data_IF_121519483434
#
_entry.id   IF_121519483434
#
_cell.length_a   1.000
_cell.length_b   1.000
_cell.length_c   1.000
_cell.angle_alpha   90.00
_cell.angle_beta   90.00
_cell.angle_gamma   90.00
#
_symmetry.space_group_name_H-M   'P 1'
#
loop_
_entity.id
_entity.type
_entity.pdbx_description
1 polymer ?
#
# COMPACT_ATOMS: atom_id res chain seq x y z
N UNK A 1 26.37 -57.92 -64.84
CA UNK A 1 26.05 -57.97 -65.87
C UNK A 1 26.29 -57.84 -67.07
N UNK A 2 26.81 -58.62 -67.85
CA UNK A 2 27.50 -58.33 -69.42
C UNK A 2 28.49 -59.43 -69.41
N UNK A 3 27.76 -60.84 -69.67
CA UNK A 3 28.82 -61.83 -70.42
C UNK A 3 28.93 -61.61 -71.88
N UNK A 4 29.85 -61.75 -72.13
CA UNK A 4 30.41 -61.77 -73.79
C UNK A 4 31.34 -63.52 -73.95
N UNK A 5 30.67 -64.25 -74.31
CA UNK A 5 30.94 -65.62 -74.92
C UNK A 5 31.02 -65.31 -76.47
N UNK A 6 32.03 -65.67 -77.35
CA UNK A 6 32.00 -65.47 -78.45
C UNK A 6 33.15 -67.03 -78.63
N UNK A 7 32.24 -67.93 -79.17
CA UNK A 7 32.37 -69.35 -79.33
C UNK A 7 33.55 -69.31 -80.94
N UNK A 8 33.88 -69.78 -81.17
CA UNK A 8 34.56 -71.35 -82.08
C UNK A 8 34.38 -71.09 -83.30
N UNK A 9 35.64 -71.84 -84.55
CA UNK A 9 35.28 -72.28 -85.98
C UNK A 9 35.95 -71.18 -86.54
N UNK A 10 36.56 -71.42 -87.50
CA UNK A 10 36.96 -72.10 -88.73
C UNK A 10 38.53 -73.10 -88.77
N UNK A 11 37.94 -73.99 -89.03
CA UNK A 11 38.85 -75.39 -89.83
C UNK A 11 39.05 -74.77 -90.89
N UNK A 12 40.57 -75.13 -91.53
CA UNK A 12 40.90 -74.81 -93.05
C UNK A 12 42.48 -75.23 -93.83
N UNK A 13 43.16 -76.42 -93.59
CA UNK A 13 43.77 -76.53 -94.71
C UNK A 13 45.12 -77.05 -94.23
N UNK A 14 45.54 -78.08 -93.61
CA UNK A 14 46.78 -78.65 -94.01
C UNK A 14 47.17 -79.07 -96.07
N UNK A 15 48.11 -78.57 -96.37
CA UNK A 15 48.89 -78.99 -97.68
C UNK A 15 50.02 -80.16 -97.29
N UNK A 16 49.50 -81.13 -97.89
CA UNK A 16 50.65 -82.49 -97.91
C UNK A 16 51.62 -81.82 -98.81
N UNK A 17 53.36 -81.46 -98.89
CA UNK A 17 53.49 -81.66 -99.59
C UNK A 17 54.97 -82.07 -99.08
N UNK A 18 55.42 -83.24 -99.63
CA UNK A 18 56.52 -84.24 -99.92
C UNK A 18 57.66 -83.58 -101.28
N UNK A 19 58.53 -83.36 -100.36
CA UNK A 19 59.34 -82.79 -101.33
C UNK A 19 60.85 -82.28 -100.54
N UNK A 20 61.73 -83.79 -99.98
CA UNK A 20 63.22 -83.92 -99.74
C UNK A 20 63.76 -83.45 -100.94
N UNK A 21 63.87 -82.31 -100.97
CA UNK A 21 65.16 -81.23 -101.42
C UNK A 21 66.07 -81.10 -101.06
N UNK A 22 67.29 -81.81 -100.90
CA UNK A 22 68.45 -81.24 -99.69
C UNK A 22 68.62 -80.44 -100.36
N UNK A 23 68.44 -79.16 -100.37
CA UNK A 23 69.37 -77.95 -100.64
C UNK A 23 70.40 -77.48 -99.70
N UNK A 24 71.51 -77.87 -100.41
CA UNK A 24 72.96 -77.89 -99.88
C UNK A 24 73.16 -76.23 -99.63
N UNK A 25 72.34 -75.98 -97.53
CA UNK A 25 72.22 -74.74 -97.36
C UNK A 25 74.04 -74.06 -97.34
N UNK A 26 74.47 -73.11 -97.43
CA UNK A 26 75.59 -72.26 -97.76
C UNK A 26 76.23 -72.11 -96.11
N UNK A 27 77.37 -72.48 -95.62
CA UNK A 27 77.41 -72.47 -94.00
C UNK A 27 77.38 -71.03 -93.49
N UNK A 28 77.49 -69.57 -94.14
CA UNK A 28 77.13 -68.75 -94.36
C UNK A 28 75.40 -68.47 -93.97
N UNK A 29 74.71 -68.79 -94.55
CA UNK A 29 73.21 -69.00 -94.53
C UNK A 29 72.58 -69.90 -93.04
N UNK A 30 73.04 -70.82 -93.13
CA UNK A 30 72.89 -71.60 -92.23
C UNK A 30 73.23 -70.53 -90.43
N UNK A 31 74.38 -69.82 -91.08
CA UNK A 31 74.89 -69.01 -89.70
C UNK A 31 73.88 -67.96 -89.36
N UNK A 32 73.39 -67.44 -90.23
CA UNK A 32 72.39 -66.13 -90.08
C UNK A 32 70.94 -66.73 -89.93
N UNK A 33 70.85 -68.04 -90.15
CA UNK A 33 69.31 -68.73 -89.78
C UNK A 33 69.64 -69.16 -88.43
N UNK A 34 70.68 -69.95 -87.64
CA UNK A 34 70.64 -69.53 -86.62
C UNK A 34 70.42 -68.55 -85.52
N UNK A 35 71.23 -67.44 -85.83
CA UNK A 35 71.56 -66.47 -85.05
C UNK A 35 69.93 -65.43 -85.22
N UNK A 36 69.19 -65.52 -86.35
CA UNK A 36 67.85 -65.37 -86.37
C UNK A 36 67.09 -65.83 -85.47
N UNK A 37 67.28 -67.87 -85.40
CA UNK A 37 66.34 -68.76 -84.54
C UNK A 37 66.44 -68.32 -83.19
N UNK A 38 67.86 -67.76 -82.50
CA UNK A 38 68.67 -67.51 -81.43
C UNK A 38 67.74 -66.24 -80.93
N UNK A 39 67.94 -65.19 -82.04
CA UNK A 39 66.92 -64.09 -81.64
C UNK A 39 65.72 -63.81 -81.43
N UNK A 40 65.07 -64.86 -81.99
CA UNK A 40 63.55 -64.78 -82.28
C UNK A 40 63.36 -65.62 -80.93
N UNK A 41 63.87 -66.79 -80.38
CA UNK A 41 63.56 -67.68 -79.06
C UNK A 41 63.99 -66.23 -77.84
N UNK A 42 65.17 -65.32 -77.67
CA UNK A 42 65.43 -64.65 -76.62
C UNK A 42 64.17 -63.48 -77.06
N UNK A 43 63.67 -63.01 -78.10
CA UNK A 43 62.34 -61.99 -77.96
C UNK A 43 61.02 -62.83 -77.51
N UNK A 44 60.78 -64.10 -78.16
CA UNK A 44 60.26 -65.03 -77.47
C UNK A 44 60.12 -65.34 -75.63
N UNK A 45 61.25 -65.06 -75.10
CA UNK A 45 61.50 -65.50 -73.86
C UNK A 45 61.07 -64.00 -73.54
N UNK A 46 61.66 -62.65 -73.79
CA UNK A 46 61.53 -61.64 -72.94
C UNK A 46 59.75 -61.14 -73.01
N UNK A 47 58.80 -61.82 -74.10
CA UNK A 47 57.63 -61.76 -74.17
C UNK A 47 56.69 -62.31 -73.66
N UNK A 48 57.53 -63.74 -72.92
CA UNK A 48 56.91 -64.56 -71.63
C UNK A 48 57.04 -63.46 -70.73
N UNK A 49 58.36 -63.17 -70.49
CA UNK A 49 58.21 -62.35 -69.15
C UNK A 49 57.47 -61.12 -69.41
N UNK A 50 57.58 -60.76 -70.32
CA UNK A 50 56.53 -59.14 -70.09
C UNK A 50 55.26 -59.57 -70.40
N UNK A 51 54.27 -60.70 -70.66
CA UNK A 51 53.64 -60.98 -70.47
C UNK A 51 52.52 -61.32 -69.12
N UNK A 52 53.93 -62.13 -68.14
CA UNK A 52 53.46 -62.84 -66.94
C UNK A 52 53.67 -61.74 -65.75
N UNK A 53 54.20 -60.56 -66.22
CA UNK A 53 54.59 -59.09 -65.66
C UNK A 53 53.23 -58.49 -65.39
N UNK A 54 52.31 -57.96 -66.87
CA UNK A 54 51.01 -57.95 -67.08
C UNK A 54 49.82 -58.52 -66.21
N UNK A 55 50.34 -59.64 -66.42
CA UNK A 55 49.26 -60.82 -65.85
C UNK A 55 49.03 -59.93 -63.97
N UNK A 56 50.81 -60.65 -63.61
CA UNK A 56 50.52 -60.01 -62.52
C UNK A 56 50.04 -59.07 -61.80
N UNK A 57 50.32 -57.47 -62.98
CA UNK A 57 49.62 -56.12 -62.63
C UNK A 57 48.52 -56.18 -62.64
N UNK A 58 47.67 -56.82 -63.51
CA UNK A 58 46.24 -57.00 -63.65
C UNK A 58 45.68 -57.85 -62.64
N UNK A 59 46.28 -58.72 -61.96
CA UNK A 59 45.43 -59.14 -60.98
C UNK A 59 45.94 -58.47 -59.38
N UNK A 60 46.97 -57.55 -59.44
CA UNK A 60 46.89 -56.71 -58.43
C UNK A 60 45.92 -55.74 -58.58
N UNK A 61 46.06 -54.95 -59.86
CA UNK A 61 44.84 -54.16 -60.06
C UNK A 61 43.49 -54.18 -59.36
N UNK A 62 42.95 -56.00 -59.89
CA UNK A 62 41.73 -56.56 -59.50
C UNK A 62 41.59 -56.58 -58.08
N UNK A 63 42.74 -57.13 -57.31
CA UNK A 63 43.02 -57.26 -55.59
C UNK A 63 42.82 -55.55 -55.22
N UNK A 64 43.29 -54.65 -55.86
CA UNK A 64 42.80 -53.45 -55.30
C UNK A 64 41.26 -52.95 -55.55
N UNK A 65 40.77 -53.29 -56.93
CA UNK A 65 39.47 -52.67 -57.37
C UNK A 65 38.63 -53.42 -56.33
N UNK A 66 38.81 -54.42 -55.67
CA UNK A 66 37.93 -55.45 -54.90
C UNK A 66 38.04 -54.92 -53.71
N UNK A 67 39.47 -54.24 -52.91
CA UNK A 67 39.52 -54.08 -51.70
C UNK A 67 39.31 -52.09 -51.76
N UNK A 68 39.22 -51.24 -52.69
CA UNK A 68 38.38 -50.50 -52.85
C UNK A 68 37.11 -50.71 -52.65
N UNK A 69 36.15 -51.40 -53.31
CA UNK A 69 34.56 -51.44 -53.39
C UNK A 69 34.82 -51.93 -51.84
N UNK A 70 35.18 -52.47 -50.95
CA UNK A 70 34.66 -53.10 -49.94
C UNK A 70 35.06 -52.03 -48.85
N UNK A 71 36.35 -51.17 -48.98
CA UNK A 71 36.40 -50.06 -48.42
C UNK A 71 35.16 -48.91 -48.48
N UNK A 72 34.91 -48.69 -49.52
CA UNK A 72 33.76 -48.02 -50.21
C UNK A 72 32.37 -48.50 -49.26
N UNK A 73 31.78 -49.81 -49.32
CA UNK A 73 30.78 -49.91 -48.80
C UNK A 73 30.76 -49.69 -47.05
N UNK A 74 32.26 -49.92 -46.42
CA UNK A 74 32.41 -50.42 -45.58
C UNK A 74 32.38 -48.78 -44.82
N UNK A 75 32.99 -47.27 -45.66
CA UNK A 75 32.71 -46.41 -45.42
C UNK A 75 31.37 -45.72 -45.33
N UNK A 76 30.43 -46.10 -46.59
CA UNK A 76 29.60 -45.87 -46.22
C UNK A 76 28.44 -46.29 -45.01
N UNK A 77 28.33 -47.46 -45.12
CA UNK A 77 27.75 -48.04 -43.36
C UNK A 77 28.33 -47.72 -42.40
N UNK A 78 29.64 -46.83 -42.38
CA UNK A 78 29.92 -46.08 -41.11
C UNK A 78 29.02 -44.52 -41.13
N UNK A 79 29.31 -43.95 -42.77
CA UNK A 79 28.77 -42.43 -42.45
C UNK A 79 26.68 -42.83 -41.85
N UNK A 80 26.22 -43.75 -42.66
CA UNK A 80 24.63 -44.40 -42.72
C UNK A 80 24.35 -44.27 -41.34
N UNK A 81 25.44 -44.76 -40.49
CA UNK A 81 25.23 -45.51 -38.83
C UNK A 81 25.41 -43.66 -38.14
N UNK A 82 26.25 -43.12 -38.59
CA UNK A 82 26.36 -41.81 -37.67
C UNK A 82 25.86 -40.63 -38.06
N UNK A 83 24.96 -41.01 -39.39
CA UNK A 83 23.49 -39.80 -39.77
C UNK A 83 22.59 -40.15 -38.43
N UNK A 84 22.40 -41.75 -38.79
CA UNK A 84 21.49 -42.03 -37.79
C UNK A 84 21.51 -42.10 -36.64
N UNK A 85 22.90 -42.20 -36.01
CA UNK A 85 23.21 -41.31 -34.56
C UNK A 85 22.93 -40.10 -34.28
N UNK A 86 23.38 -39.21 -35.30
CA UNK A 86 23.12 -37.48 -35.16
C UNK A 86 21.53 -37.62 -35.29
N UNK A 87 20.92 -38.05 -36.07
CA UNK A 87 19.39 -37.79 -36.15
C UNK A 87 18.83 -38.27 -35.02
N UNK A 88 19.13 -39.34 -34.28
CA UNK A 88 18.16 -39.70 -33.25
C UNK A 88 18.22 -39.03 -31.95
N UNK A 89 20.14 -38.51 -32.08
CA UNK A 89 20.43 -37.04 -31.01
C UNK A 89 19.35 -36.15 -31.31
N UNK A 90 19.75 -35.54 -32.31
CA UNK A 90 18.85 -34.00 -32.40
C UNK A 90 17.33 -34.30 -32.51
N UNK A 91 16.40 -35.24 -32.65
CA UNK A 91 15.24 -35.77 -32.33
C UNK A 91 14.92 -36.36 -30.95
N UNK A 92 16.04 -36.41 -30.33
CA UNK A 92 15.67 -36.70 -28.69
C UNK A 92 15.76 -35.09 -28.44
N UNK A 93 16.58 -33.86 -28.80
CA UNK A 93 16.66 -32.73 -28.56
C UNK A 93 15.47 -31.61 -28.66
N UNK A 94 15.15 -31.65 -30.03
CA UNK A 94 13.89 -31.43 -30.45
C UNK A 94 12.07 -31.97 -29.58
N UNK A 95 12.42 -33.06 -28.72
CA UNK A 95 11.06 -33.35 -28.43
C UNK A 95 11.06 -33.24 -26.99
N UNK A 96 12.54 -32.64 -26.35
CA UNK A 96 12.75 -32.44 -24.84
C UNK A 96 12.75 -30.86 -25.17
N UNK A 97 13.28 -30.47 -26.06
CA UNK A 97 12.61 -28.51 -26.42
C UNK A 97 11.04 -28.94 -26.26
N UNK A 98 10.24 -29.34 -27.03
CA UNK A 98 9.02 -29.33 -27.17
C UNK A 98 8.17 -29.49 -25.81
N UNK A 99 8.37 -30.48 -25.09
CA UNK A 99 7.84 -30.65 -24.05
C UNK A 99 8.54 -29.47 -22.74
N UNK A 100 9.60 -29.06 -22.97
CA UNK A 100 10.13 -28.21 -21.73
C UNK A 100 9.01 -26.60 -22.24
N UNK A 101 9.09 -26.50 -24.00
CA UNK A 101 7.88 -25.61 -24.16
C UNK A 101 7.31 -25.29 -23.82
N UNK A 102 5.96 -26.34 -23.90
CA UNK A 102 4.81 -27.12 -23.29
C UNK A 102 4.67 -26.84 -21.63
N UNK A 103 5.55 -27.21 -21.07
CA UNK A 103 5.49 -27.46 -19.59
C UNK A 103 5.69 -25.65 -19.28
N UNK A 104 6.38 -24.87 -19.70
CA UNK A 104 6.40 -23.54 -19.53
C UNK A 104 5.47 -22.37 -19.89
N UNK A 105 4.90 -23.43 -20.81
CA UNK A 105 3.33 -22.22 -21.41
C UNK A 105 2.12 -23.15 -20.31
N UNK A 106 2.39 -24.08 -20.21
CA UNK A 106 1.11 -23.92 -18.66
C UNK A 106 1.75 -23.41 -17.53
N UNK A 107 2.86 -23.61 -17.17
CA UNK A 107 2.92 -22.91 -15.58
C UNK A 107 3.16 -21.18 -16.32
N UNK A 108 2.97 -21.19 -17.56
CA UNK A 108 2.92 -19.26 -18.04
C UNK A 108 1.41 -19.15 -17.42
N UNK A 109 0.60 -20.01 -18.34
CA UNK A 109 -1.14 -19.70 -18.00
C UNK A 109 -1.27 -19.64 -16.34
N UNK A 110 -0.62 -21.27 -15.86
CA UNK A 110 -1.49 -20.59 -14.65
C UNK A 110 -0.91 -19.76 -13.78
N UNK A 111 0.52 -19.42 -13.75
CA UNK A 111 0.72 -18.01 -13.14
C UNK A 111 0.18 -16.58 -13.62
N UNK A 112 -0.86 -16.48 -14.43
CA UNK A 112 -1.59 -15.51 -14.99
C UNK A 112 -2.83 -15.64 -14.71
N UNK A 113 -3.38 -17.21 -14.33
CA UNK A 113 -4.69 -16.63 -13.74
C UNK A 113 -4.08 -16.52 -12.32
N UNK A 114 -3.35 -17.62 -11.25
CA UNK A 114 -3.44 -17.01 -9.98
C UNK A 114 -3.34 -15.49 -9.84
N UNK A 115 -2.46 -14.71 -10.60
CA UNK A 115 -1.88 -13.47 -10.72
C UNK A 115 -3.42 -12.63 -10.96
N UNK A 116 -4.12 -12.67 -12.11
CA UNK A 116 -5.51 -12.10 -12.24
C UNK A 116 -6.50 -12.26 -11.19
N UNK A 117 -6.72 -13.46 -10.56
CA UNK A 117 -7.75 -13.93 -9.47
C UNK A 117 -7.03 -13.71 -7.66
N UNK A 118 -5.99 -13.14 -7.70
CA UNK A 118 -5.08 -12.70 -6.72
C UNK A 118 -5.42 -11.04 -6.82
N UNK A 119 -5.47 -10.05 -7.94
CA UNK A 119 -5.97 -9.17 -7.93
C UNK A 119 -7.10 -8.44 -7.99
N UNK A 120 -8.07 -9.65 -8.42
CA UNK A 120 -9.25 -9.56 -8.62
C UNK A 120 -10.19 -9.95 -6.86
N UNK A 121 -9.66 -10.82 -5.97
CA UNK A 121 -9.81 -10.75 -5.15
C UNK A 121 -9.64 -9.51 -3.92
N UNK A 122 -8.66 -8.83 -4.66
CA UNK A 122 -7.72 -7.39 -3.30
C UNK A 122 -8.13 -6.51 -3.73
N UNK A 123 -8.81 -6.44 -5.26
CA UNK A 123 -9.92 -5.32 -5.54
C UNK A 123 -11.43 -5.18 -5.09
N UNK A 124 -11.99 -6.28 -4.99
CA UNK A 124 -12.90 -6.95 -4.29
C UNK A 124 -13.16 -6.42 -2.95
N UNK A 125 -12.21 -7.20 -2.40
CA UNK A 125 -11.65 -6.81 -0.74
C UNK A 125 -11.77 -5.00 -0.34
N UNK A 126 -10.98 -4.43 -1.33
CA UNK A 126 -10.72 -2.76 -1.36
C UNK A 126 -11.91 -1.75 -1.62
N UNK A 127 -12.31 -3.10 -2.37
CA UNK A 127 -14.44 -2.07 -2.93
C UNK A 127 -15.01 -2.23 -1.55
N UNK A 128 -14.84 -3.29 -0.87
CA UNK A 128 -15.45 -3.49 0.66
C UNK A 128 -15.73 -2.85 1.34
N UNK A 129 -14.18 -2.85 1.97
CA UNK A 129 -13.69 -1.73 2.96
C UNK A 129 -13.84 -0.38 2.53
N UNK A 130 -13.86 -0.07 1.14
CA UNK A 130 -14.47 1.46 0.53
C UNK A 130 -15.78 1.63 1.52
N UNK A 131 -16.38 0.69 1.17
CA UNK A 131 -17.82 0.79 1.18
C UNK A 131 -18.17 0.45 2.65
N UNK A 132 -17.79 0.15 3.28
CA UNK A 132 -17.69 0.09 5.11
C UNK A 132 -17.37 1.27 5.41
N UNK A 133 -16.12 2.19 5.02
CA UNK A 133 -15.84 3.12 5.58
C UNK A 133 -16.58 4.28 4.87
N UNK A 134 -17.22 4.43 3.98
CA UNK A 134 -18.18 5.38 3.66
C UNK A 134 -19.29 5.14 4.40
N UNK A 135 -20.18 4.34 4.81
CA UNK A 135 -20.96 3.85 5.09
C UNK A 135 -20.68 4.04 6.57
N UNK A 136 -19.74 4.30 7.37
CA UNK A 136 -19.84 4.50 8.70
C UNK A 136 -19.04 6.06 9.15
N UNK A 137 -18.70 6.80 8.18
CA UNK A 137 -18.95 8.10 7.88
C UNK A 137 -19.79 8.83 7.99
N UNK A 138 -20.92 7.97 6.96
CA UNK A 138 -22.08 8.51 7.02
C UNK A 138 -23.04 8.27 8.24
N UNK A 139 -22.65 7.70 8.67
CA UNK A 139 -23.14 7.14 10.11
C UNK A 139 -22.78 8.07 11.01
N UNK A 140 -21.54 8.56 11.48
CA UNK A 140 -20.82 9.32 12.47
C UNK A 140 -21.20 10.89 11.73
N UNK A 141 -21.19 11.14 10.69
CA UNK A 141 -21.97 12.62 10.44
C UNK A 141 -23.33 12.88 10.67
N UNK A 142 -24.02 12.16 10.61
CA UNK A 142 -25.23 12.06 10.79
C UNK A 142 -26.00 11.89 12.09
N UNK A 143 -25.30 11.15 12.96
CA UNK A 143 -25.21 11.35 14.48
C UNK A 143 -24.70 12.34 14.65
N UNK A 144 -23.61 13.36 14.38
CA UNK A 144 -23.16 14.71 14.67
C UNK A 144 -23.65 15.32 13.96
N UNK A 145 -24.57 15.46 13.12
CA UNK A 145 -25.67 16.58 12.46
C UNK A 145 -27.01 16.37 13.57
N UNK A 146 -27.44 15.13 13.79
CA UNK A 146 -28.58 15.23 15.10
C UNK A 146 -28.19 15.48 16.32
N UNK A 147 -26.93 15.33 16.72
CA UNK A 147 -26.76 16.10 17.98
C UNK A 147 -26.80 17.67 18.61
N UNK A 148 -26.18 18.01 16.79
CA UNK A 148 -26.16 19.67 16.60
C UNK A 148 -27.79 20.21 17.16
N UNK A 149 -28.13 19.52 15.59
CA UNK A 149 -29.91 19.77 15.93
C UNK A 149 -30.55 19.74 17.26
N UNK A 150 -30.55 18.32 17.83
CA UNK A 150 -30.89 18.42 19.43
C UNK A 150 -30.55 19.64 20.25
N UNK A 151 -29.35 20.36 20.20
CA UNK A 151 -28.89 21.42 20.79
C UNK A 151 -29.20 22.60 20.28
N UNK A 152 -29.95 22.84 18.64
CA UNK A 152 -30.16 24.15 18.49
C UNK A 152 -31.77 24.13 19.03
N UNK A 153 -32.15 23.25 18.83
CA UNK A 153 -33.46 22.81 19.33
C UNK A 153 -33.76 23.53 20.70
N UNK A 154 -33.18 22.57 21.81
CA UNK A 154 -32.79 23.21 22.90
C UNK A 154 -32.59 24.60 23.51
N UNK A 155 -31.49 25.11 22.32
CA UNK A 155 -31.29 26.77 22.82
C UNK A 155 -32.20 27.71 22.12
N UNK A 156 -32.91 27.14 21.22
CA UNK A 156 -34.20 27.92 20.53
C UNK A 156 -35.10 27.54 21.78
N UNK A 157 -35.65 26.65 22.37
CA UNK A 157 -36.54 26.72 23.47
C UNK A 157 -35.95 27.68 24.53
N UNK A 158 -35.18 27.47 25.37
CA UNK A 158 -34.34 28.09 25.86
C UNK A 158 -34.57 29.62 25.27
N UNK A 159 -33.85 30.47 24.73
CA UNK A 159 -33.99 31.34 23.97
C UNK A 159 -35.53 32.31 24.01
N UNK A 160 -36.73 31.32 23.42
CA UNK A 160 -38.13 31.79 23.56
C UNK A 160 -38.93 31.70 24.89
N UNK A 161 -38.33 30.72 25.79
CA UNK A 161 -38.78 30.85 27.04
C UNK A 161 -37.95 32.53 27.72
N UNK A 162 -36.85 32.74 28.16
CA UNK A 162 -36.03 33.67 28.53
C UNK A 162 -37.14 34.91 27.84
N UNK A 163 -37.54 34.77 26.44
CA UNK A 163 -37.84 36.30 26.13
C UNK A 163 -39.06 35.90 26.46
N UNK A 164 -39.84 35.28 26.46
CA UNK A 164 -41.44 35.01 27.57
C UNK A 164 -41.53 35.57 29.03
N UNK A 165 -40.68 35.11 29.32
CA UNK A 165 -40.32 35.49 30.58
C UNK A 165 -40.07 36.81 31.34
N UNK A 166 -39.00 37.59 29.97
CA UNK A 166 -38.71 39.30 30.04
C UNK A 166 -39.93 39.62 29.35
N UNK A 167 -40.73 39.62 29.01
CA UNK A 167 -41.76 40.14 28.19
C UNK A 167 -43.14 40.04 29.46
N UNK A 168 -43.43 39.07 29.90
CA UNK A 168 -44.31 39.09 31.67
C UNK A 168 -43.79 40.02 32.49
N UNK A 169 -42.62 40.18 32.80
CA UNK A 169 -41.66 41.40 33.53
C UNK A 169 -41.99 42.58 32.99
N UNK A 170 -41.92 42.87 31.96
CA UNK A 170 -42.26 44.40 31.33
C UNK A 170 -43.31 44.58 31.43
N UNK A 171 -44.49 43.44 31.57
CA UNK A 171 -46.28 43.91 31.38
C UNK A 171 -46.49 44.38 32.90
N UNK A 172 -45.98 43.26 33.82
CA UNK A 172 -46.01 43.70 35.43
C UNK A 172 -45.38 44.66 36.04
N UNK A 173 -44.05 45.20 35.48
CA UNK A 173 -43.59 46.50 35.66
C UNK A 173 -44.18 47.67 35.09
N UNK A 174 -44.55 47.64 33.91
CA UNK A 174 -45.69 48.75 33.64
C UNK A 174 -47.01 48.95 34.04
N UNK A 175 -47.74 47.46 34.89
CA UNK A 175 -48.92 47.81 35.75
C UNK A 175 -48.34 48.59 37.42
N UNK A 176 -47.13 47.83 37.99
CA UNK A 176 -46.61 48.49 39.11
C UNK A 176 -46.98 49.93 38.58
N UNK A 177 -45.88 50.40 37.50
CA UNK A 177 -45.90 51.77 37.21
C UNK A 177 -47.61 52.23 37.31
N UNK A 178 -48.32 51.75 36.76
CA UNK A 178 -49.35 52.69 36.70
C UNK A 178 -50.23 52.54 37.93
N UNK A 179 -50.26 51.62 38.77
CA UNK A 179 -50.36 51.42 40.15
C UNK A 179 -50.57 52.17 40.56
N UNK A 180 -48.62 52.54 41.15
CA UNK A 180 -48.06 53.60 41.76
C UNK A 180 -48.41 54.91 41.32
N UNK A 181 -48.39 55.52 39.94
CA UNK A 181 -49.08 56.68 39.77
C UNK A 181 -50.24 56.86 39.93
N UNK A 182 -51.02 55.66 39.85
CA UNK A 182 -52.43 56.04 40.51
C UNK A 182 -52.95 56.68 42.29
N UNK A 183 -52.09 55.52 43.32
CA UNK A 183 -51.60 55.88 44.42
C UNK A 183 -51.49 57.65 44.66
N UNK A 184 -49.99 57.64 43.77
CA UNK A 184 -49.91 58.87 43.60
C UNK A 184 -50.84 60.20 43.66
N UNK A 185 -51.37 60.07 42.32
CA UNK A 185 -52.49 61.22 41.64
C UNK A 185 -53.60 60.56 43.00
N UNK A 186 -53.83 59.71 43.57
CA UNK A 186 -54.99 59.17 44.86
C UNK A 186 -54.53 60.76 46.04
N UNK A 187 -53.43 60.29 46.22
CA UNK A 187 -52.38 61.24 47.74
C UNK A 187 -52.72 62.71 47.15
N UNK A 188 -52.09 63.00 45.88
CA UNK A 188 -52.16 64.25 45.76
C UNK A 188 -53.77 65.00 45.46
N UNK A 189 -54.81 64.12 45.07
CA UNK A 189 -56.27 64.53 44.93
C UNK A 189 -56.42 64.69 46.36
N UNK A 190 -55.78 63.79 47.59
CA UNK A 190 -56.10 64.07 48.95
C UNK A 190 -55.37 65.20 49.16
N UNK A 191 -54.58 65.54 48.83
CA UNK A 191 -53.84 66.46 49.59
C UNK A 191 -54.05 68.07 49.21
N UNK A 192 -54.71 67.80 48.33
CA UNK A 192 -55.62 69.34 47.57
C UNK A 192 -56.55 69.39 47.99
N UNK A 193 -57.09 68.00 48.23
CA UNK A 193 -59.01 68.43 49.15
C UNK A 193 -58.49 68.64 50.65
N UNK A 194 -57.87 68.20 51.10
CA UNK A 194 -57.66 68.78 52.09
C UNK A 194 -56.72 70.19 52.73
N UNK A 195 -56.22 70.64 51.59
CA UNK A 195 -55.69 72.12 51.10
C UNK A 195 -56.59 72.68 51.17
N UNK A 196 -57.51 72.87 49.96
CA UNK A 196 -58.61 73.50 50.02
C UNK A 196 -60.17 74.18 50.98
N UNK A 197 -59.87 72.70 51.33
CA UNK A 197 -60.54 72.64 52.78
C UNK A 197 -59.98 73.50 53.90
N UNK A 198 -58.74 73.83 53.99
CA UNK A 198 -58.09 74.38 55.22
C UNK A 198 -57.94 75.70 55.07
N UNK A 199 -58.03 75.81 53.43
CA UNK A 199 -58.04 77.43 52.92
C UNK A 199 -59.64 77.86 53.11
N UNK A 200 -60.48 77.07 53.13
CA UNK A 200 -61.87 77.32 53.11
C UNK A 200 -61.80 77.35 55.00
N UNK A 201 -61.77 76.74 55.71
CA UNK A 201 -61.46 76.72 57.55
C UNK A 201 -60.97 78.29 57.99
N UNK A 202 -59.39 78.41 57.16
CA UNK A 202 -58.94 79.35 57.42
C UNK A 202 -59.96 80.71 56.73
N UNK A 203 -60.54 80.69 56.15
CA UNK A 203 -60.91 81.93 55.29
C UNK A 203 -62.46 82.44 56.26
N UNK A 204 -63.49 81.05 56.64
CA UNK A 204 -63.79 80.86 57.71
C UNK A 204 -63.71 81.13 59.71
N UNK A 205 -62.44 81.00 59.32
CA UNK A 205 -62.02 81.46 61.05
C UNK A 205 -61.66 82.98 60.86
N UNK A 206 -61.10 83.36 59.81
CA UNK A 206 -60.56 84.97 59.73
C UNK A 206 -62.03 85.50 59.79
N UNK A 207 -63.00 85.05 58.63
CA UNK A 207 -64.46 85.49 59.33
C UNK A 207 -65.18 85.50 60.20
N UNK A 208 -64.88 84.14 61.15
CA UNK A 208 -65.26 84.04 62.54
C UNK A 208 -64.35 84.95 63.65
N UNK A 209 -63.13 85.44 63.18
CA UNK A 209 -62.21 86.16 63.92
C UNK A 209 -62.51 87.44 63.70
N UNK A 210 -62.79 88.50 62.85
CA UNK A 210 -63.83 89.21 62.52
C UNK A 210 -65.36 89.29 63.43
N UNK A 211 -65.51 87.96 64.22
CA UNK A 211 -66.72 88.36 64.89
C UNK A 211 -66.24 87.26 66.25
N UNK A 212 -66.97 87.59 67.48
CA UNK A 212 -66.43 87.32 69.00
C UNK A 212 -66.81 86.30 69.11
N UNK A 213 -65.89 85.68 69.57
CA UNK A 213 -65.35 83.76 70.52
C UNK A 213 -66.69 83.63 71.30
N UNK A 214 -66.84 82.05 71.15
CA UNK A 214 -67.36 80.89 72.12
C UNK A 214 -66.77 79.41 71.72
N UNK A 215 -66.57 78.16 72.55
CA UNK A 215 -65.61 77.45 72.81
C UNK A 215 -66.32 75.90 72.14
N UNK A 216 -65.41 74.91 72.24
CA UNK A 216 -66.50 73.56 71.52
C UNK A 216 -66.63 72.24 72.69
N UNK A 217 -66.69 71.16 72.00
CA UNK A 217 -65.32 69.67 72.22
C UNK A 217 -65.86 68.63 71.53
N UNK A 218 -64.62 67.80 71.38
CA UNK A 218 -64.09 66.71 70.44
C UNK A 218 -64.49 65.40 70.91
N UNK A 219 -63.77 64.31 70.70
CA UNK A 219 -64.12 62.87 69.80
C UNK A 219 -64.38 61.39 70.52
N UNK A 220 -64.32 60.66 69.85
CA UNK A 220 -64.28 59.33 70.33
C UNK A 220 -63.65 57.79 69.12
N UNK A 221 -63.16 57.44 69.90
CA UNK A 221 -62.28 56.34 69.21
C UNK A 221 -62.43 54.76 68.37
N UNK A 222 -62.02 54.56 67.56
CA UNK A 222 -62.32 52.79 66.95
C UNK A 222 -61.68 51.82 67.05
N UNK A 223 -62.27 50.48 67.89
CA UNK A 223 -61.53 49.50 68.27
C UNK A 223 -61.35 48.19 67.50
N UNK A 224 -59.80 47.72 67.54
CA UNK A 224 -59.84 46.56 67.04
C UNK A 224 -60.12 45.05 66.99
N UNK A 225 -60.54 44.10 66.47
CA UNK A 225 -61.24 42.86 67.02
C UNK A 225 -59.80 41.79 66.73
N UNK A 226 -60.62 40.84 68.35
CA UNK A 226 -59.44 39.47 67.69
C UNK A 226 -59.67 38.29 67.30
N UNK A 227 -59.26 37.90 66.13
CA UNK A 227 -59.44 36.45 65.62
C UNK A 227 -59.86 35.43 66.50
N UNK A 228 -61.39 34.80 66.83
CA UNK A 228 -61.96 33.73 67.08
C UNK A 228 -61.32 32.58 67.03
N UNK A 229 -61.45 31.67 68.19
CA UNK A 229 -60.44 30.07 68.49
C UNK A 229 -60.92 29.27 67.85
N UNK A 230 -61.65 29.22 67.18
CA UNK A 230 -62.05 28.38 65.72
C UNK A 230 -61.08 28.69 64.44
N UNK A 231 -60.52 29.69 64.14
CA UNK A 231 -59.88 29.68 63.34
C UNK A 231 -58.52 29.43 63.44
N UNK A 232 -58.00 29.69 64.86
CA UNK A 232 -56.45 28.72 65.61
C UNK A 232 -56.52 27.33 65.47
N UNK A 233 -58.03 26.75 65.44
CA UNK A 233 -57.81 24.96 65.38
C UNK A 233 -57.87 24.54 63.98
N UNK A 234 -58.78 25.30 63.13
CA UNK A 234 -58.62 24.96 61.91
C UNK A 234 -57.16 25.65 61.06
N UNK A 235 -56.24 26.29 61.57
CA UNK A 235 -55.05 26.28 61.08
C UNK A 235 -53.85 25.38 61.56
N UNK A 236 -54.43 24.99 63.24
CA UNK A 236 -53.33 24.07 63.54
C UNK A 236 -53.93 22.34 62.76
N UNK A 237 -54.55 22.04 62.44
CA UNK A 237 -54.90 21.14 62.03
C UNK A 237 -54.17 21.02 60.32
N UNK A 238 -54.45 22.33 59.98
CA UNK A 238 -53.90 22.24 58.47
C UNK A 238 -52.43 22.41 58.19
N UNK A 239 -51.44 23.27 59.08
CA UNK A 239 -49.99 23.09 60.07
C UNK A 239 -49.94 21.41 60.13
N UNK A 240 -50.70 20.49 60.51
CA UNK A 240 -50.45 19.09 61.32
C UNK A 240 -50.28 18.46 59.71
N UNK A 241 -51.04 18.48 58.85
CA UNK A 241 -51.36 17.78 57.46
C UNK A 241 -50.17 18.36 56.26
N UNK A 242 -49.72 19.63 56.16
CA UNK A 242 -48.85 20.25 56.11
C UNK A 242 -46.99 19.42 56.35
N UNK A 243 -46.93 19.10 57.94
CA UNK A 243 -45.95 18.66 58.34
C UNK A 243 -45.85 17.24 57.78
N UNK A 244 -46.72 16.48 57.88
CA UNK A 244 -46.28 15.10 57.53
C UNK A 244 -46.77 15.35 55.72
N UNK A 245 -47.16 15.91 54.67
CA UNK A 245 -46.74 16.02 53.63
C UNK A 245 -45.31 16.91 52.96
N UNK A 246 -44.89 17.51 54.01
CA UNK A 246 -43.16 17.97 54.04
C UNK A 246 -42.40 16.66 54.45
N UNK A 247 -42.60 15.88 55.20
CA UNK A 247 -42.02 14.91 55.81
C UNK A 247 -42.12 13.80 54.71
N UNK A 248 -43.20 13.68 53.71
CA UNK A 248 -42.84 12.45 52.62
C UNK A 248 -42.58 13.16 51.73
N UNK A 249 -42.32 14.13 51.59
CA UNK A 249 -41.83 14.96 50.23
C UNK A 249 -39.92 14.93 50.56
N UNK A 250 -39.84 15.07 51.88
CA UNK A 250 -38.26 14.51 52.14
C UNK A 250 -38.00 13.76 51.81
N UNK A 251 -38.33 13.06 51.88
CA UNK A 251 -38.22 10.99 51.68
C UNK A 251 -37.97 10.90 50.47
N UNK A 252 -39.17 11.28 49.81
CA UNK A 252 -39.07 10.82 48.36
C UNK A 252 -37.91 11.71 48.01
N UNK A 253 -37.53 13.06 48.14
CA UNK A 253 -36.56 13.94 47.40
C UNK A 253 -34.57 13.04 47.85
N UNK A 254 -34.95 12.48 49.52
CA UNK A 254 -33.93 12.32 49.71
C UNK A 254 -33.42 10.56 48.95
N UNK A 255 -34.74 9.96 48.90
CA UNK A 255 -34.33 8.47 48.25
C UNK A 255 -33.79 8.54 46.53
N UNK A 256 -34.40 10.11 45.86
CA UNK A 256 -34.67 10.22 44.67
C UNK A 256 -32.52 10.82 44.66
N UNK A 257 -32.38 11.54 45.33
CA UNK A 257 -30.79 12.07 45.36
C UNK A 257 -29.57 10.94 45.15
N UNK A 258 -30.15 9.40 46.73
CA UNK A 258 -29.65 8.86 46.29
C UNK A 258 -29.82 7.63 45.29
N UNK A 259 -30.95 7.84 44.77
CA UNK A 259 -30.89 6.72 43.49
C UNK A 259 -30.48 7.27 42.45
N UNK A 260 -30.03 8.34 42.15
CA UNK A 260 -29.77 10.14 41.07
C UNK A 260 -28.25 9.25 41.27
N UNK A 261 -27.44 9.47 42.47
CA UNK A 261 -25.97 9.23 42.81
C UNK A 261 -26.23 8.13 42.56
N UNK A 262 -26.48 7.07 42.60
CA UNK A 262 -26.33 5.65 42.59
C UNK A 262 -25.89 5.70 40.98
N UNK A 263 -26.61 6.12 40.02
CA UNK A 263 -26.77 5.81 38.90
C UNK A 263 -25.49 6.67 38.18
N UNK A 264 -24.82 7.75 38.76
CA UNK A 264 -23.81 8.52 38.40
C UNK A 264 -22.69 8.00 38.55
N UNK A 265 -22.46 6.17 40.02
CA UNK A 265 -21.12 5.85 39.85
C UNK A 265 -21.50 4.74 38.78
N UNK A 266 -22.47 4.58 38.60
CA UNK A 266 -22.42 3.36 37.95
C UNK A 266 -22.07 3.98 36.01
N UNK A 267 -22.40 4.97 35.90
CA UNK A 267 -22.30 5.44 35.02
C UNK A 267 -20.43 5.94 34.37
N UNK A 268 -19.97 6.46 35.78
CA UNK A 268 -18.85 6.52 35.78
C UNK A 268 -18.14 5.28 35.78
N UNK A 269 -18.12 4.27 35.94
CA UNK A 269 -17.83 3.22 35.69
C UNK A 269 -18.24 2.47 34.43
N UNK A 270 -19.35 2.97 33.52
CA UNK A 270 -18.75 2.34 32.66
C UNK A 270 -18.04 3.15 31.57
N UNK A 271 -18.10 4.23 31.52
CA UNK A 271 -17.25 5.43 30.79
C UNK A 271 -15.92 5.09 31.09
N UNK A 272 -15.63 4.44 32.64
CA UNK A 272 -13.77 4.10 32.61
C UNK A 272 -13.89 2.73 31.91
N UNK A 273 -14.73 1.99 31.64
CA UNK A 273 -14.53 0.48 31.22
C UNK A 273 -14.41 0.51 29.71
N UNK A 274 -15.38 1.23 29.06
CA UNK A 274 -15.01 1.42 27.86
C UNK A 274 -14.34 2.47 27.18
N UNK A 275 -14.02 4.03 27.99
CA UNK A 275 -12.10 3.94 27.86
C UNK A 275 -10.89 3.09 27.52
N UNK A 276 -10.89 2.47 28.84
CA UNK A 276 -9.98 1.28 29.18
C UNK A 276 -10.05 0.27 27.49
N UNK A 277 -11.19 0.02 27.10
CA UNK A 277 -11.79 -1.11 25.71
C UNK A 277 -11.18 -0.48 24.37
N UNK A 278 -11.77 1.01 24.31
CA UNK A 278 -11.07 2.53 23.31
C UNK A 278 -9.53 1.91 23.31
N UNK A 279 -8.56 2.43 24.94
CA UNK A 279 -7.42 2.61 24.78
C UNK A 279 -6.62 1.14 24.11
N UNK A 280 -7.23 0.12 24.39
CA UNK A 280 -6.73 -1.17 23.93
C UNK A 280 -7.05 -1.64 22.51
N UNK A 281 -8.00 -0.67 22.28
CA UNK A 281 -8.32 -0.89 20.10
C UNK A 281 -7.56 0.08 19.79
N UNK A 282 -6.96 1.39 20.17
CA UNK A 282 -6.36 2.01 19.64
C UNK A 282 -5.20 1.44 19.55
N UNK A 283 -4.13 1.13 20.79
CA UNK A 283 -3.10 0.59 21.18
C UNK A 283 -2.80 -0.89 19.89
N UNK A 284 -3.75 -1.36 19.60
CA UNK A 284 -4.02 -2.64 18.51
C UNK A 284 -3.66 -1.82 17.10
N UNK A 285 -4.52 -0.37 16.60
CA UNK A 285 -4.19 -0.55 15.68
C UNK A 285 -3.15 0.55 15.25
N UNK A 286 -2.49 1.14 16.58
CA UNK A 286 -0.90 1.77 16.78
C UNK A 286 -0.23 0.59 15.79
N UNK A 287 0.40 -0.60 16.85
CA UNK A 287 0.98 -1.53 16.42
C UNK A 287 0.78 -2.16 15.06
N UNK A 288 -0.67 -1.88 14.21
CA UNK A 288 -1.08 -2.57 13.33
C UNK A 288 -0.23 -1.88 12.45
N UNK A 289 -0.52 -0.34 12.27
CA UNK A 289 0.41 0.58 11.83
C UNK A 289 1.94 0.37 12.03
N UNK A 290 2.12 0.52 13.14
CA UNK A 290 3.90 0.38 13.19
C UNK A 290 4.30 -0.93 12.49
N UNK A 291 3.78 -2.19 12.77
CA UNK A 291 3.94 -3.38 12.20
C UNK A 291 3.85 -3.26 10.25
N UNK A 292 2.85 -2.47 9.75
CA UNK A 292 2.74 -2.20 8.47
C UNK A 292 4.46 -1.17 7.47
N UNK A 293 4.51 -0.34 8.68
CA UNK A 293 5.39 1.00 7.97
C UNK A 293 6.88 0.20 8.46
N UNK A 294 6.97 -0.89 9.12
CA UNK A 294 8.32 -1.46 9.56
C UNK A 294 8.12 -2.56 7.94
N UNK A 295 7.07 -3.26 7.85
CA UNK A 295 7.42 -4.43 6.79
C UNK A 295 7.25 -3.26 5.01
N UNK A 296 7.04 -2.31 4.97
CA UNK A 296 7.24 -1.86 4.08
C UNK A 296 8.65 -1.06 4.07
N UNK A 297 9.47 -0.36 5.15
CA UNK A 297 11.05 0.45 5.12
C UNK A 297 11.56 -1.11 5.00
N UNK A 298 11.26 -2.74 5.36
CA UNK A 298 12.11 -3.49 5.17
C UNK A 298 11.94 -4.24 3.58
N UNK A 299 10.55 -3.98 3.00
CA UNK A 299 10.21 -3.98 1.67
C UNK A 299 11.30 -3.26 0.64
N UNK A 300 10.87 -2.16 1.34
CA UNK A 300 12.11 -0.76 0.64
C UNK A 300 13.34 -1.19 0.48
N UNK A 301 13.70 -1.16 1.30
CA UNK A 301 15.57 -1.57 1.50
C UNK A 301 15.86 -2.94 1.25
N UNK A 302 15.08 -3.85 1.22
CA UNK A 302 15.51 -5.02 -0.04
C UNK A 302 14.92 -5.11 -1.09
N UNK A 303 14.42 -4.12 -1.92
CA UNK A 303 14.33 -3.79 -3.57
C UNK A 303 15.49 -2.76 -3.59
N UNK A 304 15.44 -1.95 -2.96
CA UNK A 304 16.88 -1.10 -2.96
C UNK A 304 18.30 -1.77 -2.96
N UNK A 305 18.70 -2.56 -2.21
CA UNK A 305 19.65 -3.71 -2.24
C UNK A 305 19.88 -4.68 -3.60
N UNK A 306 18.51 -4.81 -4.00
CA UNK A 306 18.54 -6.13 -5.12
C UNK A 306 18.42 -5.04 -6.38
N UNK A 307 18.30 -4.06 -6.29
CA UNK A 307 18.53 -2.76 -7.52
C UNK A 307 20.28 -2.83 -7.42
N UNK A 308 20.59 -2.77 -6.48
CA UNK A 308 22.17 -2.30 -6.23
C UNK A 308 23.21 -3.48 -6.62
N UNK A 309 22.06 -4.61 -6.39
CA UNK A 309 22.64 -6.12 -7.23
C UNK A 309 22.89 -6.14 -8.69
N UNK A 310 21.48 -6.05 -8.84
CA UNK A 310 21.55 -5.79 -10.41
C UNK A 310 22.38 -4.87 -10.80
N UNK A 311 22.21 -3.42 -10.73
CA UNK A 311 23.31 -2.50 -11.24
C UNK A 311 24.73 -2.38 -11.39
N UNK A 312 24.97 -3.31 -10.11
CA UNK A 312 26.75 -3.34 -9.93
C UNK A 312 26.90 -4.80 -10.83
N UNK A 313 25.65 -6.26 -11.06
CA UNK A 313 25.79 -7.06 -11.98
C UNK A 313 26.30 -6.64 -13.12
N UNK A 314 25.58 -6.03 -13.88
CA UNK A 314 25.15 -4.86 -15.07
C UNK A 314 26.47 -4.51 -15.70
N UNK A 315 27.18 -3.74 -14.61
CA UNK A 315 27.78 -3.20 -14.63
C UNK A 315 29.30 -4.28 -14.71
N UNK A 316 29.62 -5.29 -14.36
CA UNK A 316 30.49 -6.34 -13.77
C UNK A 316 30.36 -6.70 -15.47
N UNK A 317 29.33 -7.18 -16.04
CA UNK A 317 29.14 -7.84 -17.00
C UNK A 317 29.70 -7.05 -18.45
N UNK A 318 29.67 -5.47 -18.07
CA UNK A 318 30.22 -4.50 -19.46
C UNK A 318 28.94 -4.46 -20.28
N UNK A 319 27.65 -4.47 -19.99
CA UNK A 319 26.48 -4.39 -21.06
C UNK A 319 26.25 -2.69 -20.41
N UNK A 320 26.99 -1.20 -20.20
CA UNK A 320 26.77 -0.24 -20.56
C UNK A 320 26.70 0.27 -21.79
N UNK A 321 25.32 1.00 -22.19
CA UNK A 321 25.77 2.12 -23.39
C UNK A 321 27.05 3.13 -22.79
N UNK A 322 27.94 3.30 -23.10
CA UNK A 322 28.13 4.18 -22.54
C UNK A 322 27.86 5.96 -23.11
N UNK A 323 27.63 6.20 -22.13
CA UNK A 323 27.05 7.82 -22.14
C UNK A 323 28.10 8.48 -23.04
N UNK A 324 28.13 8.98 -24.16
CA UNK A 324 29.29 9.46 -25.02
C UNK A 324 29.01 11.09 -24.65
N UNK A 325 30.01 10.98 -23.31
CA UNK A 325 30.76 12.49 -23.01
C UNK A 325 31.71 12.52 -24.11
N UNK A 326 31.83 13.39 -24.99
CA UNK A 326 32.95 13.38 -25.33
C UNK A 326 32.99 15.59 -26.19
N UNK A 327 33.77 16.12 -25.45
CA UNK A 327 33.73 17.73 -25.81
C UNK A 327 33.99 18.32 -26.95
N UNK A 328 32.74 18.65 -28.04
CA UNK A 328 33.05 19.29 -29.20
C UNK A 328 34.26 20.72 -28.75
N UNK A 329 35.14 20.89 -29.45
CA UNK A 329 36.04 22.26 -29.39
C UNK A 329 35.23 23.11 -30.28
N UNK A 330 35.01 24.38 -29.19
CA UNK A 330 34.84 25.59 -29.43
C UNK A 330 35.86 26.66 -30.41
N UNK A 331 35.19 26.77 -31.89
CA UNK A 331 35.93 28.09 -31.79
C UNK A 331 35.94 29.64 -31.12
N UNK A 332 37.08 30.24 -31.17
CA UNK A 332 37.15 30.99 -30.13
C UNK A 332 37.16 32.66 -31.58
N UNK A 333 36.25 33.36 -31.49
CA UNK A 333 36.12 34.56 -32.41
C UNK A 333 34.89 35.42 -31.99
N UNK A 334 35.28 36.67 -31.33
CA UNK A 334 35.14 37.92 -30.83
C UNK A 334 34.25 38.73 -31.49
N UNK A 335 33.08 39.89 -30.59
CA UNK A 335 32.80 40.85 -30.59
C UNK A 335 30.84 40.76 -30.90
N UNK A 336 30.35 40.98 -30.06
CA UNK A 336 29.36 42.31 -29.94
C UNK A 336 28.48 42.60 -28.70
N UNK A 337 29.16 43.22 -27.84
CA UNK A 337 28.29 44.51 -26.76
C UNK A 337 26.70 43.74 -26.56
N UNK A 338 26.45 43.17 -25.59
CA UNK A 338 25.29 43.73 -24.97
C UNK A 338 24.28 45.12 -25.30
N UNK A 339 23.00 45.43 -24.64
CA UNK A 339 21.98 44.28 -24.83
C UNK A 339 20.59 45.14 -25.19
N UNK A 340 19.69 44.87 -25.19
CA UNK A 340 17.99 45.74 -24.50
C UNK A 340 16.82 45.15 -24.72
N UNK A 341 16.11 44.79 -23.49
CA UNK A 341 14.62 44.90 -23.22
C UNK A 341 14.26 46.29 -23.17
N UNK A 342 12.44 47.07 -23.32
CA UNK A 342 11.76 46.16 -22.74
C UNK A 342 10.48 46.51 -23.57
N UNK A 343 9.30 45.64 -23.41
CA UNK A 343 7.51 46.57 -24.33
C UNK A 343 7.21 45.46 -24.32
N UNK A 344 6.07 45.40 -23.95
CA UNK A 344 4.13 44.95 -23.94
C UNK A 344 3.81 44.69 -25.29
N UNK A 345 3.06 43.25 -24.89
CA UNK A 345 1.67 43.36 -25.20
C UNK A 345 0.73 42.14 -25.64
N UNK A 346 0.35 42.20 -24.61
CA UNK A 346 -1.47 41.06 -24.47
C UNK A 346 -1.50 39.53 -25.21
N UNK A 347 -2.28 38.86 -24.04
CA UNK A 347 -3.26 38.15 -24.35
C UNK A 347 -2.78 36.59 -24.80
N UNK A 348 -3.37 35.78 -24.14
CA UNK A 348 -3.88 34.43 -23.79
C UNK A 348 -3.18 33.60 -22.29
N UNK A 349 -4.86 33.66 -22.05
CA UNK A 349 -4.50 32.50 -20.63
C UNK A 349 -4.81 31.27 -20.83
N UNK A 350 -3.97 30.90 -20.00
CA UNK A 350 -4.57 29.36 -19.29
C UNK A 350 -4.55 29.18 -17.99
N UNK A 351 -5.70 29.21 -17.21
CA UNK A 351 -5.78 28.53 -16.04
C UNK A 351 -5.50 27.75 -15.34
N UNK A 352 -4.06 28.01 -14.20
CA UNK A 352 -4.16 26.75 -13.13
C UNK A 352 -3.22 27.87 -12.53
N UNK A 353 -4.32 27.71 -11.04
CA UNK A 353 -3.97 28.40 -10.04
C UNK A 353 -4.25 27.57 -9.00
N UNK A 354 -3.01 27.55 -8.02
CA UNK A 354 -3.35 26.65 -6.80
C UNK A 354 -3.46 28.21 -5.57
N UNK A 355 -4.24 27.78 -4.75
CA UNK A 355 -5.07 28.58 -3.73
C UNK A 355 -3.13 29.40 -2.73
N UNK A 356 -3.32 30.65 -2.55
CA UNK A 356 -2.38 31.29 -1.53
C UNK A 356 -2.84 31.58 -0.16
N UNK A 357 -1.81 31.17 0.47
CA UNK A 357 -2.21 31.28 2.22
C UNK A 357 -2.48 32.82 2.65
N UNK A 358 -3.45 33.28 3.29
CA UNK A 358 -3.88 34.72 4.08
C UNK A 358 -3.50 34.94 4.96
N UNK A 359 -2.50 35.40 5.66
CA UNK A 359 -2.31 35.97 6.64
C UNK A 359 -2.85 37.33 6.66
N UNK A 360 -3.95 37.56 7.66
CA UNK A 360 -4.40 38.64 8.20
C UNK A 360 -4.20 39.11 9.08
N UNK A 361 -3.75 40.07 10.04
CA UNK A 361 -3.84 40.72 11.24
C UNK A 361 -4.45 41.59 11.58
N UNK A 362 -5.31 41.46 12.46
CA UNK A 362 -6.00 42.75 13.37
C UNK A 362 -5.86 42.25 15.04
N UNK A 363 -5.63 42.57 15.94
CA UNK A 363 -5.38 44.38 16.19
C UNK A 363 -6.53 44.36 17.11
N UNK A 364 -6.52 43.77 18.64
CA UNK A 364 -6.95 43.99 19.91
C UNK A 364 -6.34 44.53 21.15
N UNK A 365 -6.53 45.32 21.81
CA UNK A 365 -5.26 46.75 23.02
C UNK A 365 -6.13 45.82 24.30
N UNK A 366 -5.39 45.98 25.18
CA UNK A 366 -5.36 46.01 26.68
C UNK A 366 -6.86 45.94 27.56
N UNK A 367 -6.65 45.01 27.97
CA UNK A 367 -7.56 45.49 29.87
C UNK A 367 -6.48 44.24 30.60
N UNK A 368 -6.18 45.02 32.00
CA UNK A 368 -5.34 44.50 32.66
C UNK A 368 -6.42 44.93 34.30
N UNK A 369 -6.44 43.98 35.31
CA UNK A 369 -6.41 44.14 36.70
C UNK A 369 -6.56 42.74 37.06
N UNK A 370 -6.25 42.61 38.88
CA UNK A 370 -4.98 41.74 38.69
C UNK A 370 -5.32 40.92 40.19
N UNK A 371 -4.40 40.30 40.43
CA UNK A 371 -3.97 39.47 41.63
C UNK A 371 -4.00 38.25 41.78
N UNK A 372 -2.73 37.48 41.97
CA UNK A 372 -1.94 37.26 42.98
C UNK A 372 -0.88 35.85 43.30
N UNK A 373 -0.05 36.95 44.05
CA UNK A 373 1.29 36.38 43.79
C UNK A 373 1.83 35.53 45.04
N UNK A 374 1.94 34.35 45.05
CA UNK A 374 2.80 33.36 45.69
C UNK A 374 4.11 32.68 44.99
N UNK A 375 5.01 33.03 45.48
CA UNK A 375 6.16 32.83 45.15
C UNK A 375 6.73 32.05 46.26
N UNK A 376 7.38 30.71 45.57
CA UNK A 376 8.22 29.99 46.45
C UNK A 376 9.76 29.39 45.66
N UNK A 377 10.39 30.62 45.15
CA UNK A 377 11.38 30.08 44.66
C UNK A 377 12.37 28.95 45.28
N UNK A 378 12.61 27.92 44.58
CA UNK A 378 14.49 28.14 44.89
C UNK A 378 15.47 27.57 43.36
N UNK A 379 15.72 27.98 42.87
CA UNK A 379 16.71 27.63 41.50
C UNK A 379 18.13 26.67 41.37
N UNK A 380 18.15 26.02 40.51
CA UNK A 380 19.49 25.15 39.71
C UNK A 380 19.40 24.19 38.83
N UNK A 381 19.86 24.70 37.90
CA UNK A 381 20.84 23.80 37.22
C UNK A 381 19.91 22.86 36.22
N UNK A 382 20.54 23.42 34.90
CA UNK A 382 20.42 22.63 33.64
C UNK A 382 21.57 21.70 33.52
N UNK A 383 21.36 20.08 33.03
CA UNK A 383 21.89 19.34 32.93
C UNK A 383 20.66 18.37 32.41
N UNK A 384 21.30 17.86 31.09
CA UNK A 384 20.91 16.74 30.30
C UNK A 384 21.09 15.35 30.74
N UNK A 385 20.24 14.21 31.00
CA UNK A 385 20.93 13.20 31.23
C UNK A 385 21.01 12.32 29.59
N UNK A 386 21.97 11.62 29.36
CA UNK A 386 22.48 10.68 28.49
C UNK A 386 22.12 9.44 29.47
N UNK A 387 21.78 8.27 28.37
CA UNK A 387 21.11 6.65 29.64
C UNK A 387 22.73 6.37 29.40
N UNK A 388 23.19 5.93 30.56
CA UNK A 388 24.42 4.78 31.05
C UNK A 388 23.47 3.41 30.95
N UNK A 389 24.20 2.39 30.54
CA UNK A 389 24.00 1.03 30.04
C UNK A 389 24.06 0.46 31.57
N UNK A 390 22.95 -0.43 31.54
CA UNK A 390 23.30 -1.05 33.06
C UNK A 390 22.97 -2.39 32.79
N UNK A 391 23.68 -3.84 33.15
CA UNK A 391 24.01 -5.15 32.52
C UNK A 391 22.32 -6.05 32.99
N UNK A 392 22.51 -6.74 32.19
CA UNK A 392 21.60 -8.02 32.29
C UNK A 392 21.29 -8.28 33.87
N UNK A 393 20.51 -9.23 34.36
CA UNK A 393 20.52 -10.76 33.80
C UNK A 393 18.88 -11.42 33.66
N UNK A 394 18.03 -11.42 32.23
CA UNK A 394 17.21 -12.84 32.25
C UNK A 394 17.04 -13.28 30.64
N UNK A 395 17.59 -14.21 30.43
CA UNK A 395 17.57 -14.89 29.51
C UNK A 395 16.38 -15.97 28.57
N UNK A 396 15.35 -15.00 28.28
CA UNK A 396 14.23 -15.62 27.44
C UNK A 396 15.00 -16.25 26.12
N UNK A 397 14.73 -17.75 26.02
CA UNK A 397 15.32 -17.96 25.26
C UNK A 397 14.24 -18.43 24.09
N UNK A 398 14.66 -18.03 22.86
CA UNK A 398 13.95 -17.75 21.71
C UNK A 398 13.49 -19.42 21.20
N UNK A 399 12.42 -19.85 20.74
CA UNK A 399 11.93 -21.09 20.10
C UNK A 399 12.68 -21.35 19.04
N UNK A 400 13.76 -22.41 18.97
CA UNK A 400 13.68 -22.84 17.57
C UNK A 400 12.83 -23.03 16.30
N UNK A 401 12.56 -22.80 15.05
CA UNK A 401 11.89 -23.20 14.04
C UNK A 401 11.70 -24.73 13.87
N UNK A 402 10.59 -25.51 13.56
CA UNK A 402 10.77 -26.67 13.09
C UNK A 402 11.49 -26.89 12.01
N UNK A 403 12.40 -27.99 11.72
CA UNK A 403 13.07 -28.61 10.16
C UNK A 403 11.83 -28.86 9.35
N UNK A 404 12.48 -28.09 8.07
CA UNK A 404 11.53 -28.05 6.77
C UNK A 404 11.93 -29.65 6.60
N UNK A 405 10.40 -30.10 5.92
CA UNK A 405 10.78 -31.67 5.29
C UNK A 405 11.26 -31.58 4.02
N UNK A 406 12.63 -31.92 3.61
CA UNK A 406 12.86 -32.18 2.37
C UNK A 406 14.47 -32.03 2.55
N UNK A 407 15.06 -32.64 3.38
CA UNK A 407 16.85 -33.16 3.28
C UNK A 407 17.00 -35.10 3.40
N UNK A 408 16.86 -35.71 1.96
CA UNK A 408 17.41 -37.18 2.55
C UNK A 408 18.90 -37.50 2.42
N UNK A 409 18.47 -38.32 3.75
CA UNK A 409 20.46 -38.48 4.18
C UNK A 409 21.30 -39.18 3.44
N UNK A 410 22.54 -38.98 2.31
CA UNK A 410 23.30 -39.36 1.96
C UNK A 410 23.95 -40.40 2.74
N UNK A 411 23.82 -41.69 2.31
CA UNK A 411 24.41 -43.04 3.00
C UNK A 411 25.87 -42.67 2.98
N UNK A 412 26.49 -43.69 4.32
CA UNK A 412 27.93 -43.35 4.64
C UNK A 412 29.14 -43.98 3.56
N UNK A 413 30.19 -43.28 3.36
CA UNK A 413 31.39 -43.95 2.72
C UNK A 413 31.75 -45.51 3.30
N UNK A 414 31.80 -46.12 2.12
CA UNK A 414 32.28 -47.97 2.73
C UNK A 414 33.89 -48.11 2.89
N UNK A 415 34.13 -48.65 3.65
CA UNK A 415 35.39 -48.93 4.46
C UNK A 415 36.54 -49.34 2.78
N UNK A 416 37.72 -48.90 2.90
CA UNK A 416 38.72 -48.73 2.31
C UNK A 416 39.32 -50.63 2.57
N UNK A 417 39.98 -50.98 1.50
CA UNK A 417 40.14 -52.70 1.79
C UNK A 417 42.12 -52.33 2.17
N UNK A 418 42.45 -53.38 2.76
CA UNK A 418 43.84 -53.58 3.02
C UNK A 418 44.19 -53.70 1.61
N UNK A 419 45.43 -53.45 1.17
CA UNK A 419 46.88 -53.75 -0.02
C UNK A 419 47.32 -55.00 1.24
N UNK A 420 47.14 -56.32 0.99
CA UNK A 420 48.58 -57.37 1.38
C UNK A 420 49.90 -56.64 0.54
N UNK A 421 51.18 -57.32 1.18
CA UNK A 421 51.42 -58.36 1.44
C UNK A 421 51.28 -59.14 2.23
#
# INVERSE_FOLDING_TARGET
MADSASESDTDGGAPHCSSTSSVLISPFRLEELKNRLASLQQENKVLKIELETFKLKCKSLQEENIDLRRASVTMQARAEQEEEFISNTLFKKIQALQKEKETLAVNYEKEEEFLTNELSRKLMQLQHEKAELEQHLEQEQEFQVNKLMKKIKKLENDTITKQLTLEQLRHEKIDLENTLEQEQEALVNRLWKRMDKLEAEKRILQEKLDQPVSAPPSPREISMEIDTPENMMRHTRFLKSEVERLKKSLRSAELQHTENRAQYIEEDRHMREENIRLQRKLQREVERREALCRHLSESESSLEMDDERYFNEMSAQGLRPRTVSSPIPYSPSPSSSRPISPGLSYAGHTVGFTPPSTLTRAGMSYYNTPGLHVHVGTSHGAVRPSPRRSNSPDKFKRPTPPPSPNTQPHPPPAPTASSQP
#
